data_IF_396359549996
#
_entry.id   IF_396359549996
#
_cell.length_a   1.000
_cell.length_b   1.000
_cell.length_c   1.000
_cell.angle_alpha   90.00
_cell.angle_beta   90.00
_cell.angle_gamma   90.00
#
_symmetry.space_group_name_H-M   'P 1'
#
loop_
_entity.id
_entity.type
_entity.pdbx_description
1 polymer ?
#
# COMPACT_ATOMS: atom_id res chain seq x y z
N UNK A 1 -5.75 5.60 -4.87
CA UNK A 1 -4.34 5.54 -4.41
C UNK A 1 -3.25 6.67 -4.89
N UNK A 2 -3.92 7.35 -6.27
CA UNK A 2 -3.19 8.74 -6.32
C UNK A 2 -3.23 9.80 -5.12
N UNK A 3 -4.16 9.82 -4.46
CA UNK A 3 -4.00 11.29 -3.72
C UNK A 3 -3.34 10.56 -2.23
N UNK A 4 -2.94 8.90 -1.84
CA UNK A 4 -2.27 8.90 -1.07
C UNK A 4 -0.63 9.27 -1.27
N UNK A 5 -0.52 8.48 -2.78
CA UNK A 5 1.14 8.81 -3.33
C UNK A 5 0.99 10.52 -2.96
N UNK A 6 0.09 11.41 -3.82
CA UNK A 6 0.36 12.80 -3.59
C UNK A 6 1.02 12.92 -2.05
N UNK A 7 0.07 12.68 -0.83
CA UNK A 7 0.22 13.38 -0.08
C UNK A 7 1.41 12.81 1.12
N UNK A 8 1.89 11.72 1.01
CA UNK A 8 2.71 10.74 1.43
C UNK A 8 3.94 11.39 0.52
N UNK A 9 3.85 11.67 -0.79
CA UNK A 9 5.39 12.26 -1.18
C UNK A 9 6.06 10.84 -1.78
N UNK A 10 5.57 9.73 -1.41
CA UNK A 10 6.14 8.22 -2.15
C UNK A 10 5.33 7.63 -3.06
N UNK A 11 5.95 6.81 -3.65
CA UNK A 11 5.41 5.73 -4.81
C UNK A 11 4.22 5.20 -3.87
N UNK A 12 3.18 4.61 -4.33
CA UNK A 12 2.19 3.97 -3.81
C UNK A 12 2.22 2.45 -5.07
N UNK A 13 2.53 1.00 -4.59
CA UNK A 13 2.55 0.07 -5.43
C UNK A 13 1.29 -0.81 -5.49
N UNK A 14 0.40 -0.93 -6.44
CA UNK A 14 -0.87 -1.94 -6.31
C UNK A 14 -0.49 -2.94 -7.00
N UNK A 15 -0.70 -3.89 -6.01
CA UNK A 15 -0.13 -5.46 -6.75
C UNK A 15 -1.75 -5.64 -7.42
N UNK A 16 -1.23 -6.79 -8.27
CA UNK A 16 -2.14 -7.18 -9.15
C UNK A 16 -3.84 -8.12 -8.39
N UNK A 17 -2.84 -9.03 -7.32
CA UNK A 17 -4.19 -9.72 -6.23
C UNK A 17 -4.34 -8.75 -5.36
N UNK A 18 -5.51 -8.24 -5.21
CA UNK A 18 -6.07 -7.55 -4.12
C UNK A 18 -6.44 -7.86 -2.68
N UNK A 19 -6.88 -9.49 -2.73
CA UNK A 19 -6.89 -10.10 -1.33
C UNK A 19 -5.52 -10.35 -1.09
N UNK A 20 -4.40 -10.00 -0.28
CA UNK A 20 -3.38 -10.49 -0.16
C UNK A 20 -3.34 -11.68 0.45
N UNK A 21 -3.88 -11.00 1.75
CA UNK A 21 -4.55 -12.19 2.86
C UNK A 21 -4.86 -13.14 2.68
N UNK A 22 -5.73 -13.66 1.65
CA UNK A 22 -6.37 -14.83 1.46
C UNK A 22 -4.83 -15.45 0.48
N UNK A 23 -4.55 -14.95 -0.36
CA UNK A 23 -2.96 -15.43 -1.07
C UNK A 23 -2.22 -15.56 -0.09
N UNK A 24 -1.62 -15.23 0.79
CA UNK A 24 -0.43 -15.43 2.23
C UNK A 24 -1.02 -16.80 2.68
N UNK A 25 -2.44 -16.93 3.53
CA UNK A 25 -2.64 -18.01 3.62
C UNK A 25 -2.43 -19.32 2.64
N UNK A 26 -2.74 -19.30 1.55
CA UNK A 26 -3.37 -20.15 0.61
C UNK A 26 -1.48 -20.14 0.23
N UNK A 27 -0.76 -19.85 0.17
CA UNK A 27 0.69 -19.73 -0.03
C UNK A 27 1.15 -20.72 1.31
N UNK A 28 1.20 -20.28 2.45
CA UNK A 28 1.98 -20.86 3.55
C UNK A 28 1.11 -22.33 3.63
N UNK A 29 -0.77 -22.50 3.71
CA UNK A 29 -0.77 -23.97 3.96
C UNK A 29 -0.19 -24.85 2.35
N UNK A 30 0.03 -24.11 0.96
CA UNK A 30 0.83 -24.53 -0.26
C UNK A 30 2.36 -25.39 -0.06
N UNK A 31 2.59 -24.58 0.65
CA UNK A 31 4.31 -24.95 1.41
C UNK A 31 4.14 -26.09 2.01
N UNK A 32 3.15 -26.00 3.69
CA UNK A 32 3.05 -26.87 3.98
C UNK A 32 2.34 -28.30 3.49
N UNK A 33 1.60 -28.88 2.56
CA UNK A 33 1.14 -29.37 2.19
C UNK A 33 2.24 -30.23 1.13
N UNK A 34 3.46 -29.34 0.43
CA UNK A 34 4.50 -29.34 -0.71
C UNK A 34 3.72 -29.47 -2.21
N UNK A 35 2.73 -28.63 -2.12
CA UNK A 35 2.30 -28.00 -3.44
C UNK A 35 3.36 -26.93 -4.04
N UNK A 36 4.24 -25.96 -3.18
CA UNK A 36 5.25 -25.55 -3.84
C UNK A 36 6.18 -25.95 -2.78
N UNK A 37 7.43 -25.73 -3.39
CA UNK A 37 9.23 -26.61 -2.67
C UNK A 37 9.27 -25.68 -1.82
N UNK A 38 9.44 -24.08 -2.11
CA UNK A 38 10.02 -23.50 -1.23
C UNK A 38 9.67 -21.74 -1.58
N UNK A 39 9.76 -21.29 -0.58
CA UNK A 39 8.99 -19.79 -0.32
C UNK A 39 9.93 -18.94 -1.40
N UNK A 40 11.30 -18.90 -2.21
CA UNK A 40 11.93 -18.44 -3.65
C UNK A 40 10.97 -18.93 -4.55
N UNK A 41 10.21 -20.31 -5.15
CA UNK A 41 9.13 -19.98 -6.00
C UNK A 41 8.15 -19.33 -5.93
N UNK A 42 7.65 -18.73 -4.76
CA UNK A 42 6.41 -17.70 -5.01
C UNK A 42 7.00 -16.12 -4.93
N UNK A 43 8.12 -16.04 -4.51
CA UNK A 43 8.71 -14.52 -4.80
C UNK A 43 8.28 -13.60 -6.06
N UNK A 44 8.83 -14.69 -7.69
CA UNK A 44 8.59 -14.47 -9.00
C UNK A 44 6.84 -14.09 -8.70
N UNK A 45 5.84 -15.01 -8.03
CA UNK A 45 4.39 -14.99 -8.06
C UNK A 45 3.67 -12.90 -8.37
N UNK A 46 4.64 -12.01 -7.49
CA UNK A 46 3.95 -10.80 -7.01
C UNK A 46 3.92 -9.89 -8.36
N UNK A 47 2.61 -10.24 -9.27
CA UNK A 47 2.13 -9.22 -10.43
C UNK A 47 2.28 -7.97 -10.05
N UNK A 48 2.44 -6.67 -9.98
CA UNK A 48 2.65 -5.82 -9.90
C UNK A 48 1.02 -5.06 -11.06
N UNK A 49 0.06 -4.55 -10.76
CA UNK A 49 -1.20 -3.96 -11.21
C UNK A 49 -1.16 -2.35 -11.86
N UNK A 50 -0.51 -1.52 -11.01
CA UNK A 50 -0.44 -0.35 -11.25
C UNK A 50 0.70 0.71 -9.94
N UNK A 51 1.76 1.50 -10.09
CA UNK A 51 2.46 1.77 -9.87
C UNK A 51 2.01 3.56 -9.45
N UNK A 52 1.52 4.32 -8.44
CA UNK A 52 1.31 5.97 -8.78
C UNK A 52 2.59 6.40 -7.94
N UNK A 53 2.53 7.37 -8.77
CA UNK A 53 3.64 8.30 -8.29
C UNK A 53 3.22 10.11 -8.04
N UNK A 54 3.89 10.28 -7.42
CA UNK A 54 3.61 11.77 -6.37
C UNK A 54 3.29 12.58 -7.72
N UNK A 55 1.98 13.24 -7.54
CA UNK A 55 2.16 14.26 -9.14
C UNK A 55 1.48 15.93 -8.18
N UNK A 56 1.08 15.71 -6.80
CA UNK A 56 0.64 17.05 -6.21
C UNK A 56 2.22 17.85 -5.79
N UNK A 57 1.99 19.09 -6.50
CA UNK A 57 2.89 20.20 -5.97
C UNK A 57 3.07 19.94 -4.41
N UNK A 58 4.43 20.15 -4.24
CA UNK A 58 4.73 20.23 -2.28
C UNK A 58 4.20 21.29 -1.95
N UNK A 59 3.95 22.43 -2.35
CA UNK A 59 2.94 23.65 -1.44
C UNK A 59 1.86 22.98 -1.63
N UNK A 60 1.04 22.24 -2.27
CA UNK A 60 -0.37 22.39 -2.46
C UNK A 60 -0.33 20.75 -1.49
N UNK A 61 0.47 20.56 -1.40
CA UNK A 61 0.27 18.60 -0.29
C UNK A 61 0.81 19.73 1.14
N UNK A 62 1.21 20.19 1.66
CA UNK A 62 1.99 21.20 2.71
C UNK A 62 0.39 21.67 2.89
N UNK A 63 -0.26 22.31 2.40
CA UNK A 63 -1.46 23.31 2.74
C UNK A 63 -2.69 22.01 2.83
N UNK A 64 -2.75 20.97 2.14
CA UNK A 64 -3.86 20.00 2.66
C UNK A 64 -3.65 19.19 3.75
N UNK A 65 -1.86 19.19 4.50
CA UNK A 65 -1.70 18.39 5.29
C UNK A 65 -1.93 19.00 6.54
N UNK A 66 -1.56 20.48 6.84
CA UNK A 66 -1.99 21.68 7.77
C UNK A 66 -2.88 21.90 7.92
N UNK A 67 -4.28 21.18 6.67
CA UNK A 67 -5.54 21.68 7.06
C UNK A 67 -6.23 20.26 7.68
N UNK A 68 -5.56 19.00 7.81
CA UNK A 68 -5.78 17.78 8.49
C UNK A 68 -5.43 18.30 9.59
N UNK A 69 -3.99 18.54 9.97
CA UNK A 69 -3.56 18.59 11.63
C UNK A 69 -4.47 19.50 12.00
N UNK A 70 -4.75 20.73 11.64
CA UNK A 70 -5.97 21.48 12.56
C UNK A 70 -7.45 20.83 12.14
N UNK A 71 -7.78 20.12 11.69
CA UNK A 71 -8.86 19.32 11.49
C UNK A 71 -8.42 18.19 13.03
N UNK A 72 -7.78 17.63 12.98
CA UNK A 72 -7.41 16.57 14.25
C UNK A 72 -7.30 17.70 15.69
N UNK A 73 -6.62 19.15 15.43
CA UNK A 73 -6.75 19.50 16.96
C UNK A 73 -8.07 19.65 17.36
N UNK A 74 -8.90 20.03 16.46
CA UNK A 74 -10.25 20.56 16.72
C UNK A 74 -11.35 18.99 17.22
N UNK A 75 -10.78 17.84 17.24
CA UNK A 75 -11.64 16.28 17.56
C UNK A 75 -10.79 16.18 18.75
N UNK A 76 -9.31 17.04 19.30
CA UNK A 76 -8.94 16.54 20.50
C UNK A 76 -9.73 16.68 21.88
N UNK A 77 -10.25 16.63 22.56
CA UNK A 77 -10.42 16.43 23.51
C UNK A 77 -9.37 16.51 24.63
N UNK A 78 -9.02 17.95 25.37
CA UNK A 78 -8.23 17.83 26.40
C UNK A 78 -8.46 17.43 28.04
#
# INVERSE_FOLDING_TARGET
MQFQSDIMGSKVVRPMVRESTALGAAMLAGLAVGYWSCQAELADKKEIERIFSPELEREKRETLYDGWLTAIGRTKTN
#
